data_IF_429434378698
#
_entry.id   IF_429434378698
#
_cell.length_a   1.000
_cell.length_b   1.000
_cell.length_c   1.000
_cell.angle_alpha   90.00
_cell.angle_beta   90.00
_cell.angle_gamma   90.00
#
_symmetry.space_group_name_H-M   'P 1'
#
loop_
_entity.id
_entity.type
_entity.pdbx_description
1 polymer ?
#
# COMPACT_ATOMS: atom_id res chain seq x y z
N UNK A 1 14.53 -17.30 6.30
CA UNK A 1 14.52 -16.52 7.83
C UNK A 1 14.53 -15.29 8.55
N UNK A 2 16.56 -15.09 7.95
CA UNK A 2 16.79 -13.85 9.14
C UNK A 2 16.98 -12.59 8.31
N UNK A 3 16.51 -13.07 6.81
CA UNK A 3 16.41 -11.55 6.17
C UNK A 3 15.44 -11.61 5.75
N UNK A 4 14.00 -12.20 6.40
CA UNK A 4 12.83 -11.75 6.11
C UNK A 4 12.38 -10.79 7.63
N UNK A 5 13.12 -11.42 8.50
CA UNK A 5 12.53 -10.49 9.58
C UNK A 5 12.71 -9.26 9.66
N UNK A 6 14.44 -9.16 8.93
CA UNK A 6 14.90 -7.86 9.14
C UNK A 6 14.24 -6.86 7.97
N UNK A 7 13.87 -7.78 6.91
CA UNK A 7 12.73 -6.69 6.60
C UNK A 7 11.20 -5.94 7.05
N UNK A 8 10.77 -6.65 7.64
CA UNK A 8 9.63 -6.87 8.72
C UNK A 8 9.83 -5.87 9.72
N UNK A 9 11.19 -5.52 10.56
CA UNK A 9 11.64 -4.68 11.31
C UNK A 9 11.85 -3.17 10.36
N UNK A 10 12.41 -3.59 9.20
CA UNK A 10 12.16 -2.04 9.09
C UNK A 10 11.27 -1.35 7.85
N UNK A 11 10.29 -2.26 7.51
CA UNK A 11 8.74 -1.67 7.73
C UNK A 11 7.86 -1.26 8.29
N UNK A 12 8.19 -1.91 9.64
CA UNK A 12 7.57 -1.32 10.77
C UNK A 12 7.83 -0.11 10.75
N UNK A 13 9.28 0.28 11.14
CA UNK A 13 9.98 1.14 11.57
C UNK A 13 10.06 2.49 10.25
N UNK A 14 9.23 2.21 9.00
CA UNK A 14 9.22 3.04 7.93
C UNK A 14 7.35 3.16 8.30
N UNK A 15 6.97 2.37 8.70
CA UNK A 15 5.23 3.20 8.87
C UNK A 15 5.52 3.47 9.89
N UNK A 16 5.87 3.52 11.34
CA UNK A 16 6.10 4.15 12.64
C UNK A 16 6.80 6.00 12.22
N UNK A 17 7.68 5.95 11.42
CA UNK A 17 8.38 7.22 11.06
C UNK A 17 7.12 8.35 10.15
N UNK A 18 6.64 7.06 9.35
CA UNK A 18 5.88 7.90 7.91
C UNK A 18 4.11 8.34 8.86
N UNK A 19 4.19 7.97 10.25
CA UNK A 19 2.54 8.17 10.54
C UNK A 19 2.93 9.46 11.84
N UNK A 20 3.73 9.31 12.30
CA UNK A 20 4.12 10.84 12.72
C UNK A 20 3.67 12.26 12.67
N UNK A 21 3.89 12.50 11.04
CA UNK A 21 4.09 13.95 10.39
C UNK A 21 3.23 13.77 9.03
N UNK A 22 1.93 13.31 8.93
CA UNK A 22 1.34 12.72 7.84
C UNK A 22 0.21 13.95 7.41
N UNK A 23 0.30 14.33 5.64
CA UNK A 23 -0.50 15.12 5.82
C UNK A 23 -2.26 14.40 5.02
N UNK A 24 -3.12 14.99 5.05
CA UNK A 24 -4.37 14.42 5.10
C UNK A 24 -4.21 13.05 3.30
N UNK A 25 -3.24 14.19 2.24
CA UNK A 25 -2.97 13.73 0.96
C UNK A 25 -2.23 12.32 1.13
N UNK A 26 -0.96 12.27 2.14
CA UNK A 26 0.17 11.17 2.07
C UNK A 26 -0.84 10.01 2.88
N UNK A 27 -1.42 9.96 4.03
CA UNK A 27 -2.09 9.02 4.11
C UNK A 27 -3.37 8.26 3.57
N UNK A 28 -4.05 9.92 2.69
CA UNK A 28 -4.79 9.15 1.58
C UNK A 28 -3.89 7.81 0.72
N UNK A 29 -2.92 8.68 0.22
CA UNK A 29 -2.47 7.49 -0.93
C UNK A 29 -1.69 6.50 -0.56
N UNK A 30 -0.94 6.37 0.84
CA UNK A 30 -0.61 5.58 1.68
C UNK A 30 -1.88 4.12 1.73
N UNK A 31 -2.65 4.89 2.28
CA UNK A 31 -3.90 3.88 2.75
C UNK A 31 -4.75 3.19 1.41
N UNK A 32 -4.88 4.06 1.10
CA UNK A 32 -5.37 4.10 -0.92
C UNK A 32 -4.43 3.16 -1.62
N UNK A 33 -3.04 3.00 -1.56
CA UNK A 33 -2.00 2.13 -2.06
C UNK A 33 -2.21 1.06 -1.38
N UNK A 34 -2.02 0.75 0.39
CA UNK A 34 -1.87 -0.37 0.32
C UNK A 34 -3.32 -1.12 0.45
N UNK A 35 -4.39 -0.58 0.38
CA UNK A 35 -5.86 -1.32 0.13
C UNK A 35 -6.21 -1.34 -1.06
N UNK A 36 -5.64 -1.25 -2.04
CA UNK A 36 -5.30 -1.05 -3.45
C UNK A 36 -4.54 -2.13 -3.99
N UNK A 37 -3.79 -2.43 -2.92
CA UNK A 37 -2.56 -3.75 -3.56
C UNK A 37 -3.00 -4.89 -3.10
N UNK A 38 -3.63 -4.81 -1.33
CA UNK A 38 -4.13 -5.98 -0.69
C UNK A 38 -5.16 -6.83 -1.42
N UNK A 39 -5.97 -5.42 -2.33
CA UNK A 39 -7.50 -5.98 -3.07
C UNK A 39 -6.96 -5.99 -4.28
N UNK A 40 -6.47 -5.55 -5.33
CA UNK A 40 -5.50 -5.99 -6.45
C UNK A 40 -4.75 -7.40 -6.04
N UNK A 41 -3.64 -7.88 -5.15
CA UNK A 41 -3.09 -9.27 -5.34
C UNK A 41 -4.40 -10.27 -4.71
N UNK A 42 -5.65 -10.04 -3.96
CA UNK A 42 -6.12 -11.11 -3.45
C UNK A 42 -7.15 -11.61 -4.88
N UNK A 43 -7.49 -9.94 -5.49
CA UNK A 43 -8.58 -10.27 -7.12
C UNK A 43 -7.89 -11.25 -7.77
N UNK A 44 -6.27 -10.94 -7.94
CA UNK A 44 -4.97 -11.76 -8.78
C UNK A 44 -5.08 -12.84 -8.69
N UNK A 45 -5.21 -13.34 -7.03
CA UNK A 45 -4.53 -14.76 -6.53
C UNK A 45 -5.86 -15.72 -6.94
N UNK A 46 -7.03 -15.05 -6.98
CA UNK A 46 -8.69 -15.80 -6.80
C UNK A 46 -8.63 -16.06 -8.79
N UNK A 47 -7.95 -15.23 -8.93
CA UNK A 47 -8.70 -15.31 -10.88
C UNK A 47 -7.45 -16.28 -11.23
N UNK A 48 -6.32 -16.67 -10.17
CA UNK A 48 -5.39 -17.79 -11.04
C UNK A 48 -3.99 -16.72 -11.53
N UNK A 49 -4.38 -15.65 -11.44
CA UNK A 49 -3.29 -14.17 -11.93
C UNK A 49 -2.09 -14.08 -11.28
N UNK A 50 -0.98 -13.94 -11.30
CA UNK A 50 0.03 -13.23 -10.48
C UNK A 50 -0.40 -12.26 -9.47
N UNK A 51 -0.44 -12.72 -8.64
CA UNK A 51 -0.90 -11.90 -7.41
C UNK A 51 -0.09 -10.61 -7.58
N UNK A 52 1.50 -10.65 -7.87
CA UNK A 52 2.21 -9.33 -7.84
C UNK A 52 1.70 -8.24 -8.76
N UNK A 53 1.28 -8.96 -9.95
CA UNK A 53 0.76 -7.89 -10.58
C UNK A 53 -0.74 -7.11 -10.59
N UNK A 54 -1.27 -8.31 -9.70
CA UNK A 54 -2.08 -7.57 -9.62
C UNK A 54 -2.23 -6.37 -8.23
N UNK A 55 -1.26 -6.45 -7.48
CA UNK A 55 -0.81 -5.70 -5.93
C UNK A 55 -0.29 -4.69 -6.76
N UNK A 56 0.90 -4.37 -7.37
CA UNK A 56 1.23 -3.49 -8.35
C UNK A 56 -0.39 -2.16 -8.72
N UNK A 57 -0.70 -3.12 -9.63
CA UNK A 57 -1.67 -2.56 -10.19
C UNK A 57 -2.37 -1.83 -9.51
N UNK A 58 -3.36 -2.61 -8.73
CA UNK A 58 -4.29 -2.18 -7.41
C UNK A 58 -3.52 -1.31 -6.55
N UNK A 59 -2.37 -0.94 -5.92
CA UNK A 59 -1.24 -0.08 -5.47
C UNK A 59 -1.18 0.97 -6.10
N UNK A 60 -0.79 1.11 -7.12
CA UNK A 60 -0.79 2.32 -7.84
C UNK A 60 -2.13 2.97 -8.05
N UNK A 61 -2.95 2.38 -8.15
CA UNK A 61 -4.35 2.63 -8.84
C UNK A 61 -5.09 3.01 -7.14
N UNK A 62 -4.83 2.49 -6.58
CA UNK A 62 -5.54 2.79 -5.26
C UNK A 62 -5.04 3.83 -4.41
N UNK A 63 -3.48 4.19 -4.60
CA UNK A 63 -2.70 5.26 -4.23
C UNK A 63 -2.79 6.57 -4.86
N UNK A 64 -3.16 6.49 -6.10
CA UNK A 64 -3.88 7.95 -6.74
C UNK A 64 -5.16 8.59 -6.62
N UNK A 65 -5.83 7.05 -6.26
CA UNK A 65 -6.99 7.84 -5.97
C UNK A 65 -7.29 7.66 -4.49
N UNK A 66 -6.09 7.18 -3.43
CA UNK A 66 -6.02 7.61 -2.08
C UNK A 66 -5.61 9.25 -2.77
N UNK A 67 -4.62 9.72 -2.87
CA UNK A 67 -3.81 11.41 -3.11
C UNK A 67 -5.25 12.10 -3.54
N UNK A 68 -5.72 12.05 -4.51
CA UNK A 68 -7.29 12.43 -5.04
C UNK A 68 -8.37 12.73 -4.10
N UNK A 69 -7.96 11.75 -2.90
CA UNK A 69 -9.35 12.04 -2.00
C UNK A 69 -8.81 12.81 -0.35
N UNK A 70 -7.85 12.88 -0.62
CA UNK A 70 -6.93 13.63 0.84
C UNK A 70 -6.72 14.86 0.45
N UNK A 71 -6.92 14.93 -0.98
CA UNK A 71 -6.63 16.54 -1.62
C UNK A 71 -7.83 17.41 -1.86
N UNK A 72 -9.01 17.03 -0.99
CA UNK A 72 -10.27 17.51 -1.40
C UNK A 72 -10.91 17.34 0.19
N UNK A 73 -9.82 17.34 1.04
CA UNK A 73 -9.72 17.75 2.41
C UNK A 73 -9.55 18.96 3.02
#
# INVERSE_FOLDING_TARGET
MKRLGWFVSIGTLVAAIGCTDMTPRQQGTVSGGAIGAAGGAGIAAIAGGDAWTGAIIGGAAGAVAGNMRGGHQ
#
